data_IF_913155315231
#
_entry.id   IF_913155315231
#
_cell.length_a   1.000
_cell.length_b   1.000
_cell.length_c   1.000
_cell.angle_alpha   90.00
_cell.angle_beta   90.00
_cell.angle_gamma   90.00
#
_symmetry.space_group_name_H-M   'P 1'
#
loop_
_entity.id
_entity.type
_entity.pdbx_description
1 polymer ?
#
# COMPACT_ATOMS: atom_id res chain seq x y z
N UNK A 1 -12.69 0.18 27.65
CA UNK A 1 -14.05 0.78 26.99
C UNK A 1 -13.69 1.65 26.52
N UNK A 2 -13.59 2.17 25.17
CA UNK A 2 -13.57 3.07 24.27
C UNK A 2 -13.25 2.14 22.44
N UNK A 3 -14.68 2.64 21.79
CA UNK A 3 -15.44 1.68 20.56
C UNK A 3 -15.13 2.62 19.80
N UNK A 4 -14.02 2.21 18.54
CA UNK A 4 -14.15 3.04 17.54
C UNK A 4 -14.53 1.74 16.15
N UNK A 5 -15.79 1.73 15.96
CA UNK A 5 -16.11 1.17 15.26
C UNK A 5 -16.91 2.36 14.23
N UNK A 6 -16.81 2.49 12.78
CA UNK A 6 -17.62 3.55 12.07
C UNK A 6 -16.47 4.44 11.72
N UNK A 7 -16.33 4.29 10.22
CA UNK A 7 -15.58 5.79 10.02
C UNK A 7 -15.56 5.70 8.14
N UNK A 8 -14.91 4.65 7.82
CA UNK A 8 -13.77 4.40 6.50
C UNK A 8 -14.60 3.69 5.21
N UNK A 9 -15.61 2.91 5.67
CA UNK A 9 -16.35 2.07 4.37
C UNK A 9 -17.35 3.04 3.24
N UNK A 10 -17.32 3.95 3.42
CA UNK A 10 -18.09 5.19 2.26
C UNK A 10 -16.73 5.44 0.98
N UNK A 11 -15.45 5.33 1.15
CA UNK A 11 -14.39 5.66 0.28
C UNK A 11 -13.50 5.16 -0.95
N UNK A 12 -13.56 3.68 -0.04
CA UNK A 12 -12.77 2.82 -0.82
C UNK A 12 -13.13 0.95 -0.70
N UNK A 13 -14.84 1.51 -1.66
CA UNK A 13 -15.45 0.38 -1.70
C UNK A 13 -14.79 -0.60 -2.58
N UNK A 14 -14.45 -0.44 -3.95
CA UNK A 14 -14.42 -1.36 -4.64
C UNK A 14 -13.19 -2.15 -4.75
N UNK A 15 -12.17 -1.21 -4.64
CA UNK A 15 -10.39 -1.57 -4.21
C UNK A 15 -10.16 -2.68 -3.19
N UNK A 16 -11.21 -2.91 -2.10
CA UNK A 16 -10.56 -2.97 -0.67
C UNK A 16 -11.31 -4.74 -1.23
N UNK A 17 -12.42 -4.44 -1.72
CA UNK A 17 -13.21 -5.64 -1.96
C UNK A 17 -12.10 -6.84 -2.99
N UNK A 18 -11.79 -5.87 -4.16
CA UNK A 18 -10.81 -7.26 -4.81
C UNK A 18 -9.73 -7.97 -4.22
N UNK A 19 -9.07 -6.94 -3.31
CA UNK A 19 -7.51 -6.81 -2.88
C UNK A 19 -8.05 -8.23 -1.52
N UNK A 20 -9.21 -7.95 -1.00
CA UNK A 20 -9.37 -9.16 0.25
C UNK A 20 -9.49 -10.37 -0.79
N UNK A 21 -10.70 -10.48 -1.60
CA UNK A 21 -10.80 -11.42 -2.75
C UNK A 21 -8.95 -11.92 -2.93
N UNK A 22 -8.21 -11.23 -4.05
CA UNK A 22 -7.13 -12.21 -4.14
C UNK A 22 -6.38 -12.75 -2.61
N UNK A 23 -6.27 -11.80 -1.74
CA UNK A 23 -5.69 -12.20 -0.60
C UNK A 23 -6.24 -13.33 -0.16
N UNK A 24 -7.83 -13.65 -0.16
CA UNK A 24 -8.10 -15.27 0.15
C UNK A 24 -8.14 -16.08 -0.94
N UNK A 25 -8.01 -16.03 -2.15
CA UNK A 25 -7.36 -17.15 -2.89
C UNK A 25 -6.05 -17.24 -3.26
N UNK A 26 -5.19 -16.35 -2.41
CA UNK A 26 -4.15 -17.17 -2.69
C UNK A 26 -3.19 -17.62 -1.65
N UNK A 27 -3.63 -18.45 -0.66
CA UNK A 27 -2.95 -19.33 0.45
C UNK A 27 -3.42 -20.79 -0.12
N UNK A 28 -4.46 -21.26 -0.96
CA UNK A 28 -4.66 -22.30 -1.55
C UNK A 28 -3.51 -22.40 -3.09
N UNK A 29 -2.81 -21.51 -3.21
CA UNK A 29 -1.91 -21.18 -4.64
C UNK A 29 -0.32 -21.65 -4.16
N UNK A 30 -0.06 -21.26 -3.03
CA UNK A 30 1.61 -21.47 -2.94
C UNK A 30 1.63 -22.50 -1.99
N UNK A 31 0.81 -23.11 -1.18
CA UNK A 31 1.24 -24.79 -0.83
C UNK A 31 1.81 -24.14 0.56
N UNK A 32 0.89 -23.24 1.04
CA UNK A 32 1.45 -23.02 2.36
C UNK A 32 1.24 -23.54 3.38
N UNK A 33 1.87 -24.81 3.79
CA UNK A 33 1.59 -25.82 5.30
C UNK A 33 1.64 -24.91 6.13
N UNK A 34 0.34 -24.98 6.96
CA UNK A 34 0.53 -23.88 8.18
C UNK A 34 1.40 -24.51 9.26
N UNK A 35 2.82 -24.21 9.15
CA UNK A 35 3.56 -24.37 10.55
C UNK A 35 2.83 -23.51 11.44
N UNK A 36 1.73 -23.52 12.43
CA UNK A 36 1.21 -23.04 13.72
C UNK A 36 2.19 -22.98 14.64
N UNK A 37 3.23 -21.92 14.92
CA UNK A 37 3.55 -21.24 15.80
C UNK A 37 2.40 -21.11 16.92
N UNK A 38 2.34 -20.69 17.84
CA UNK A 38 1.61 -20.58 18.87
C UNK A 38 2.00 -19.02 19.34
N UNK A 39 0.76 -18.74 19.13
CA UNK A 39 0.62 -16.55 18.99
C UNK A 39 1.24 -16.02 20.02
N UNK A 40 1.91 -16.91 21.38
CA UNK A 40 2.36 -16.25 22.46
C UNK A 40 3.92 -16.35 22.30
N UNK A 41 4.69 -16.76 21.51
CA UNK A 41 5.89 -17.27 21.24
C UNK A 41 6.24 -15.62 20.34
N UNK A 42 6.62 -14.65 21.35
CA UNK A 42 7.26 -13.34 21.25
C UNK A 42 8.72 -13.58 21.27
N UNK A 43 9.41 -13.97 19.55
CA UNK A 43 11.19 -14.07 19.82
C UNK A 43 11.22 -12.48 19.62
N UNK A 44 12.02 -11.92 20.75
CA UNK A 44 12.46 -10.58 20.27
C UNK A 44 13.39 -10.67 19.52
N UNK A 45 13.00 -9.99 18.39
CA UNK A 45 13.96 -9.61 17.90
C UNK A 45 14.37 -8.04 17.40
N UNK A 46 15.72 -7.99 17.75
CA UNK A 46 16.52 -6.88 17.74
C UNK A 46 17.07 -6.22 16.08
N UNK A 47 15.89 -6.07 15.59
CA UNK A 47 16.10 -4.83 14.35
C UNK A 47 16.28 -3.24 14.66
N UNK A 48 17.32 -3.07 13.51
CA UNK A 48 17.36 -1.51 13.55
C UNK A 48 16.58 -1.36 12.97
N UNK A 49 16.13 0.55 12.80
CA UNK A 49 14.81 0.85 12.33
C UNK A 49 14.97 0.59 10.78
N UNK A 50 16.16 0.24 9.86
CA UNK A 50 15.81 0.33 8.59
C UNK A 50 15.83 -1.83 8.74
N UNK A 51 15.51 -2.48 9.25
CA UNK A 51 15.51 -3.49 9.98
C UNK A 51 13.42 -3.43 9.64
N UNK A 52 12.82 -2.96 10.07
CA UNK A 52 11.11 -2.98 9.97
C UNK A 52 11.00 -2.94 8.13
N UNK A 53 11.51 -2.42 7.18
CA UNK A 53 11.44 -2.58 6.02
C UNK A 53 10.01 -1.65 5.52
N UNK A 54 9.61 -0.70 6.07
CA UNK A 54 8.89 0.78 6.13
C UNK A 54 9.35 1.60 5.60
N UNK A 55 10.59 1.94 5.04
CA UNK A 55 10.73 3.24 3.79
C UNK A 55 9.67 3.51 2.97
N UNK A 56 9.47 4.51 3.45
CA UNK A 56 8.83 5.12 2.51
C UNK A 56 9.14 6.70 2.37
N UNK A 57 8.37 7.37 1.85
CA UNK A 57 8.08 9.01 1.30
C UNK A 57 9.51 9.69 0.42
N UNK A 58 10.25 8.65 0.05
CA UNK A 58 11.67 8.86 -1.05
C UNK A 58 11.16 9.68 -2.35
N UNK A 59 10.11 9.45 -2.86
CA UNK A 59 9.28 10.30 -3.84
C UNK A 59 7.36 10.35 -3.75
N UNK A 60 7.51 11.02 -3.15
CA UNK A 60 6.59 11.85 -2.23
C UNK A 60 5.52 12.42 -3.56
N UNK A 61 4.33 12.02 -3.60
CA UNK A 61 2.57 12.25 -4.44
C UNK A 61 2.56 13.52 -4.16
N UNK A 62 2.36 14.34 -5.12
CA UNK A 62 1.21 16.04 -4.63
C UNK A 62 1.01 16.62 -5.79
N UNK A 63 0.13 18.00 -5.28
CA UNK A 63 -0.26 18.45 -6.53
C UNK A 63 0.71 19.98 -7.22
N UNK A 64 1.41 20.18 -6.24
CA UNK A 64 2.86 20.76 -6.65
C UNK A 64 3.91 20.00 -7.31
N UNK A 65 4.71 19.89 -8.12
CA UNK A 65 6.03 19.83 -9.07
C UNK A 65 7.32 20.23 -7.92
N UNK A 66 6.88 21.33 -7.40
CA UNK A 66 8.35 22.23 -6.43
C UNK A 66 8.30 21.22 -5.14
N UNK A 67 7.19 20.59 -4.62
CA UNK A 67 7.22 20.23 -3.41
C UNK A 67 7.15 18.53 -3.82
N UNK A 68 6.87 17.90 -4.84
CA UNK A 68 6.75 16.59 -5.00
C UNK A 68 7.42 15.98 -6.21
N UNK A 69 7.70 14.48 -6.53
CA UNK A 69 7.81 13.96 -7.69
C UNK A 69 6.93 13.43 -8.42
N UNK A 70 6.01 13.28 -8.01
CA UNK A 70 4.76 12.56 -8.19
C UNK A 70 3.55 13.34 -8.85
N UNK A 71 2.67 13.44 -9.29
CA UNK A 71 1.15 14.01 -9.29
C UNK A 71 0.74 12.89 -7.93
N UNK A 72 -0.90 13.21 -8.01
CA UNK A 72 -1.15 12.46 -7.16
C UNK A 72 -2.00 10.99 -8.28
N UNK A 73 -2.01 11.18 -9.15
CA UNK A 73 -1.95 9.25 -9.53
C UNK A 73 -0.56 8.59 -10.21
N UNK A 74 0.49 9.51 -9.30
CA UNK A 74 1.95 8.46 -9.12
C UNK A 74 2.47 8.68 -10.31
N UNK A 75 2.25 9.66 -11.45
CA UNK A 75 2.98 10.22 -12.55
C UNK A 75 4.41 11.36 -12.36
N UNK A 76 5.49 11.13 -12.85
CA UNK A 76 6.41 11.88 -12.86
C UNK A 76 5.68 12.74 -13.35
N UNK A 77 6.00 14.25 -12.95
CA UNK A 77 5.61 15.44 -12.93
C UNK A 77 6.10 15.76 -14.64
N UNK A 78 7.60 15.24 -14.92
CA UNK A 78 8.44 15.87 -15.65
C UNK A 78 8.83 14.95 -16.77
N UNK A 79 8.45 13.57 -16.77
CA UNK A 79 8.11 12.14 -17.34
C UNK A 79 6.83 11.58 -17.75
N UNK A 80 6.23 12.11 -19.19
CA UNK A 80 5.40 11.67 -19.82
C UNK A 80 5.67 10.27 -20.51
N UNK A 81 5.08 9.61 -19.08
CA UNK A 81 4.72 7.90 -19.31
C UNK A 81 5.38 7.04 -18.02
N UNK A 82 5.86 7.90 -17.24
CA UNK A 82 6.37 7.20 -15.73
C UNK A 82 6.05 7.53 -14.63
N UNK A 83 5.80 6.09 -14.28
CA UNK A 83 4.54 6.02 -12.77
C UNK A 83 5.46 5.11 -12.00
N UNK A 84 5.46 5.74 -10.29
CA UNK A 84 5.60 5.09 -9.22
C UNK A 84 5.23 4.70 -8.68
N UNK A 85 4.77 3.28 -8.03
CA UNK A 85 3.81 2.66 -7.43
C UNK A 85 4.02 1.67 -6.29
N UNK A 86 5.19 2.03 -5.68
CA UNK A 86 5.31 1.23 -4.25
C UNK A 86 5.26 2.64 -3.20
N UNK A 87 6.36 1.99 -1.68
CA UNK A 87 6.11 2.81 -0.61
C UNK A 87 6.31 4.38 -0.63
N UNK A 88 7.03 4.38 -1.71
CA UNK A 88 7.58 5.84 -1.93
C UNK A 88 6.84 6.87 -2.37
N UNK A 89 5.91 6.92 -2.68
CA UNK A 89 4.57 8.17 -3.06
C UNK A 89 3.90 8.80 -1.35
N UNK A 90 4.17 7.94 -0.16
CA UNK A 90 3.61 8.12 0.92
C UNK A 90 4.07 9.89 1.81
N UNK A 91 3.19 10.22 1.58
CA UNK A 91 3.90 11.83 2.44
C UNK A 91 3.91 12.12 4.07
N UNK A 92 3.08 10.63 4.56
CA UNK A 92 3.84 10.49 5.49
C UNK A 92 4.35 8.99 5.59
N UNK A 93 4.71 8.53 6.89
CA UNK A 93 4.63 7.30 6.99
C UNK A 93 3.32 6.91 8.18
N UNK A 94 2.62 5.63 7.84
CA UNK A 94 1.65 5.39 8.85
C UNK A 94 2.41 4.73 9.56
N UNK A 95 1.51 4.60 10.83
CA UNK A 95 1.60 3.84 12.00
C UNK A 95 1.42 2.38 12.16
N UNK A 96 0.86 1.71 10.50
CA UNK A 96 0.78 0.54 10.29
C UNK A 96 1.53 0.24 8.79
N UNK A 97 1.34 -1.01 8.78
CA UNK A 97 2.07 -1.94 8.01
C UNK A 97 1.96 -1.38 6.67
N UNK A 98 2.97 -0.72 5.35
CA UNK A 98 2.11 0.41 4.50
C UNK A 98 1.93 -0.63 3.22
N UNK A 99 2.02 -2.29 3.38
CA UNK A 99 1.82 -3.22 1.85
C UNK A 99 0.58 -3.49 1.43
N UNK A 100 -0.93 -3.26 2.29
CA UNK A 100 -1.68 -3.30 1.93
C UNK A 100 -2.41 -1.70 0.99
N UNK A 101 -1.81 -0.83 1.51
CA UNK A 101 -2.41 0.39 1.55
C UNK A 101 -1.44 1.01 -0.01
N UNK A 102 -0.02 0.17 -0.40
CA UNK A 102 0.65 0.44 -1.49
C UNK A 102 0.04 -0.28 -2.65
N UNK A 103 -0.99 -2.04 -2.34
CA UNK A 103 -1.62 -2.60 -3.02
C UNK A 103 -3.06 -2.07 -3.32
N UNK A 104 -3.33 -0.89 -3.00
CA UNK A 104 -4.77 -0.43 -3.20
C UNK A 104 -4.33 0.29 -4.21
N UNK A 105 -3.51 1.24 -3.93
CA UNK A 105 -3.34 2.43 -4.60
C UNK A 105 -2.66 1.82 -6.30
N UNK A 106 -1.68 0.64 -6.28
CA UNK A 106 -1.22 0.17 -7.60
C UNK A 106 -2.64 0.01 -8.55
N UNK A 107 -3.47 -0.49 -7.46
CA UNK A 107 -4.85 -0.99 -8.32
C UNK A 107 -5.59 0.47 -8.62
N UNK A 108 -5.58 1.59 -8.10
CA UNK A 108 -5.87 2.60 -8.28
C UNK A 108 -5.51 3.49 -9.64
N UNK A 109 -3.90 3.42 -9.70
CA UNK A 109 -3.57 3.64 -10.56
C UNK A 109 -3.67 3.15 -12.01
N UNK A 110 -3.30 1.42 -11.90
CA UNK A 110 -3.51 0.75 -13.09
C UNK A 110 -5.50 1.00 -13.31
N UNK A 111 -6.36 1.56 -12.63
CA UNK A 111 -7.46 1.18 -13.35
C UNK A 111 -7.15 3.24 -13.98
N UNK A 112 -6.61 3.82 -13.64
CA UNK A 112 -6.23 5.78 -14.29
C UNK A 112 -5.80 5.04 -15.46
N UNK A 113 -5.09 4.32 -15.80
CA UNK A 113 -4.08 3.88 -16.99
C UNK A 113 -5.13 3.35 -17.96
N UNK A 114 -5.93 2.66 -17.58
CA UNK A 114 -6.92 2.22 -18.48
C UNK A 114 -8.12 3.24 -19.06
N UNK A 115 -8.48 4.04 -18.10
CA UNK A 115 -9.01 4.82 -18.63
C UNK A 115 -8.41 5.98 -19.58
N UNK A 116 -7.22 6.23 -19.50
CA UNK A 116 -6.41 7.20 -20.50
C UNK A 116 -5.70 6.25 -21.67
N UNK A 117 -6.06 4.82 -21.69
CA UNK A 117 -5.66 4.50 -22.98
C UNK A 117 -6.00 4.08 -23.71
N UNK A 118 -7.52 5.13 -24.09
CA UNK A 118 -8.49 5.31 -24.94
C UNK A 118 -8.87 6.39 -26.11
#
# INVERSE_FOLDING_TARGET
>A
MQHFAGGNTKVYGGALFRLTAKLRDLPDRIDCHQHLLPSNLYLGKHFSIGGTAHQCGTIRFGHDPKTSGLDVNCKAHNVDNLYVVDASFFVSAAAVNPSLTIMANALRVGDHLLQGAG
#
